data_IF_237397227536
#
_entry.id   IF_237397227536
#
_cell.length_a   1.000
_cell.length_b   1.000
_cell.length_c   1.000
_cell.angle_alpha   90.00
_cell.angle_beta   90.00
_cell.angle_gamma   90.00
#
_symmetry.space_group_name_H-M   'P 1'
#
loop_
_entity.id
_entity.type
_entity.pdbx_description
1 polymer ?
#
# COMPACT_ATOMS: atom_id res chain seq x y z
N UNK A 1 20.75 4.63 30.65
CA UNK A 1 20.08 3.36 30.17
C UNK A 1 19.98 3.16 28.65
N UNK A 2 19.93 1.58 28.22
CA UNK A 2 19.91 1.76 26.68
C UNK A 2 18.65 2.57 25.83
N UNK A 3 19.04 3.20 24.87
CA UNK A 3 18.30 3.82 24.60
C UNK A 3 16.83 2.57 23.61
N UNK A 4 15.67 3.24 23.50
CA UNK A 4 14.90 2.06 23.47
C UNK A 4 14.78 1.66 21.83
N UNK A 5 14.48 1.21 21.15
CA UNK A 5 14.36 0.60 19.83
C UNK A 5 13.26 1.26 19.44
N UNK A 6 13.04 2.23 18.13
CA UNK A 6 12.04 2.99 18.11
C UNK A 6 11.94 2.73 16.65
N UNK A 7 10.59 2.15 16.04
CA UNK A 7 10.03 1.94 14.81
C UNK A 7 9.24 2.50 14.34
N UNK A 8 9.26 2.92 13.13
CA UNK A 8 8.09 4.29 12.40
C UNK A 8 7.83 2.83 11.23
N UNK A 9 6.10 3.27 11.14
CA UNK A 9 4.90 2.44 10.21
C UNK A 9 4.58 3.43 9.12
N UNK A 10 5.16 3.47 8.03
CA UNK A 10 4.28 4.49 7.25
C UNK A 10 3.20 3.44 6.14
N UNK A 11 1.76 4.12 6.17
CA UNK A 11 0.83 3.56 6.12
C UNK A 11 1.02 3.97 4.48
N UNK A 12 0.26 3.27 3.48
CA UNK A 12 -0.51 2.81 2.43
C UNK A 12 -1.48 4.16 2.22
N UNK A 13 -1.66 4.84 0.85
CA UNK A 13 -2.62 6.12 0.54
C UNK A 13 -2.24 6.46 -0.75
N UNK A 14 -1.97 5.69 -1.51
CA UNK A 14 -1.60 6.48 -3.07
C UNK A 14 -0.46 7.47 -3.01
N UNK A 15 -1.03 8.51 -3.98
CA UNK A 15 -0.56 9.83 -3.98
C UNK A 15 -0.20 10.65 -2.37
N UNK A 16 -1.51 10.60 -1.63
CA UNK A 16 -1.24 11.08 0.11
C UNK A 16 0.09 10.36 0.90
N UNK A 17 1.03 9.24 0.31
CA UNK A 17 1.66 8.84 0.63
C UNK A 17 3.09 10.23 0.44
N UNK A 18 2.92 10.97 -0.16
CA UNK A 18 3.76 12.02 0.04
C UNK A 18 4.08 12.63 1.04
N UNK A 19 2.73 12.88 2.12
CA UNK A 19 2.77 13.16 3.28
C UNK A 19 4.11 12.85 4.45
N UNK A 20 3.92 11.47 3.82
CA UNK A 20 5.58 10.71 4.81
C UNK A 20 6.65 11.55 4.75
N UNK A 21 7.06 12.02 3.47
CA UNK A 21 8.03 12.67 2.95
C UNK A 21 8.62 14.16 4.27
N UNK A 22 7.44 15.19 4.43
CA UNK A 22 7.28 16.04 5.18
C UNK A 22 7.29 15.32 6.95
N UNK A 23 6.90 14.73 7.21
CA UNK A 23 7.06 14.01 8.20
C UNK A 23 8.45 13.45 8.53
N UNK A 24 8.79 12.54 7.95
CA UNK A 24 10.51 12.50 7.90
C UNK A 24 11.06 13.55 8.18
N UNK A 25 11.35 14.43 7.60
CA UNK A 25 12.39 15.83 7.19
C UNK A 25 11.79 16.34 9.08
N UNK A 26 10.81 16.45 9.23
CA UNK A 26 10.61 17.05 10.45
C UNK A 26 10.85 16.25 11.92
N UNK A 27 11.11 14.60 11.83
CA UNK A 27 11.94 13.93 12.70
C UNK A 27 12.98 13.83 12.42
N UNK A 28 13.77 13.66 11.37
CA UNK A 28 15.25 14.35 11.37
C UNK A 28 15.59 15.43 11.51
N UNK A 29 15.02 17.02 11.05
CA UNK A 29 15.22 17.98 11.79
C UNK A 29 15.68 17.66 13.52
N UNK A 30 14.91 17.02 14.26
CA UNK A 30 14.72 17.10 15.35
C UNK A 30 15.77 15.64 16.23
N UNK A 31 16.60 15.42 15.31
CA UNK A 31 17.88 13.76 15.42
C UNK A 31 16.93 12.68 16.20
N UNK A 32 15.32 12.47 15.22
CA UNK A 32 14.75 11.12 15.94
C UNK A 32 15.19 10.08 14.49
N UNK A 33 16.16 9.52 14.89
CA UNK A 33 16.35 8.19 14.48
C UNK A 33 15.81 6.58 14.49
N UNK A 34 15.39 5.79 13.67
CA UNK A 34 14.92 4.61 13.61
C UNK A 34 15.78 3.34 13.71
N UNK A 35 15.62 2.74 14.25
CA UNK A 35 16.24 0.90 14.10
C UNK A 35 15.29 0.37 13.35
N UNK A 36 13.93 0.48 12.76
CA UNK A 36 13.15 -0.15 12.28
C UNK A 36 12.12 0.81 10.81
N UNK A 37 11.95 0.47 10.03
CA UNK A 37 11.27 1.54 9.29
C UNK A 37 10.19 0.21 8.40
N UNK A 38 8.89 -0.05 8.36
CA UNK A 38 8.04 -1.04 8.26
C UNK A 38 6.85 0.27 7.29
N UNK A 39 6.85 -0.22 5.60
CA UNK A 39 6.06 0.61 4.68
C UNK A 39 4.54 -0.03 4.31
N UNK A 40 3.69 0.49 3.75
CA UNK A 40 2.19 -0.17 2.95
C UNK A 40 2.51 0.67 1.56
N UNK A 41 2.21 0.19 0.62
CA UNK A 41 2.29 0.60 -0.82
C UNK A 41 3.05 1.86 -0.69
N UNK A 42 2.48 2.80 -0.78
CA UNK A 42 2.98 4.61 -1.27
C UNK A 42 3.79 4.60 -0.03
N UNK A 43 3.75 4.08 1.39
CA UNK A 43 4.42 4.52 2.40
C UNK A 43 5.93 3.39 2.55
N UNK A 44 5.67 2.23 1.80
CA UNK A 44 7.00 1.61 1.32
C UNK A 44 7.74 1.77 0.44
N UNK A 45 6.93 3.14 -0.47
CA UNK A 45 8.10 3.62 -1.55
C UNK A 45 8.56 4.71 -0.63
N UNK A 46 7.89 5.54 0.28
CA UNK A 46 8.92 6.81 1.10
C UNK A 46 10.17 5.84 1.96
N UNK A 47 9.01 5.10 2.69
CA UNK A 47 10.43 3.90 3.63
C UNK A 47 11.72 3.57 2.79
N UNK A 48 11.67 3.11 1.54
CA UNK A 48 12.76 2.78 0.75
C UNK A 48 13.38 3.71 0.35
N UNK A 49 12.73 4.99 -0.28
CA UNK A 49 13.74 5.94 -0.68
C UNK A 49 14.46 6.56 0.90
N UNK A 50 14.35 6.76 1.76
CA UNK A 50 14.46 6.85 2.65
C UNK A 50 15.91 6.25 3.35
N UNK A 51 15.55 4.62 3.15
CA UNK A 51 16.99 3.53 3.94
C UNK A 51 17.76 3.73 2.83
N UNK A 52 17.12 4.13 1.29
CA UNK A 52 18.34 4.33 0.34
C UNK A 52 19.07 5.54 0.20
N UNK A 53 18.67 6.67 0.48
CA UNK A 53 19.30 7.84 0.88
C UNK A 53 18.82 8.45 -0.30
N UNK A 54 17.63 8.17 -0.99
CA UNK A 54 16.69 8.78 -2.03
C UNK A 54 15.45 9.54 -1.74
N UNK A 55 15.39 10.09 -0.35
CA UNK A 55 14.07 11.01 -0.28
C UNK A 55 14.01 12.22 -0.76
N UNK A 56 15.18 13.07 -0.96
CA UNK A 56 15.26 14.12 -1.33
C UNK A 56 14.62 14.38 -3.25
N UNK A 57 15.39 13.10 -3.78
CA UNK A 57 15.00 12.74 -5.14
C UNK A 57 13.71 12.17 -5.17
N UNK A 58 13.17 11.23 -4.55
CA UNK A 58 11.56 11.37 -4.75
C UNK A 58 10.50 12.52 -4.52
N UNK A 59 11.32 13.50 -3.61
CA UNK A 59 10.64 14.74 -3.21
C UNK A 59 10.60 15.30 -4.38
N UNK A 60 11.99 15.45 -5.24
CA UNK A 60 12.02 16.18 -6.35
C UNK A 60 11.05 16.39 -7.28
N UNK A 61 10.81 14.65 -7.69
CA UNK A 61 10.40 13.92 -8.69
C UNK A 61 8.93 14.46 -8.62
N UNK A 62 8.45 14.23 -7.15
CA UNK A 62 7.35 14.78 -6.85
C UNK A 62 6.50 15.96 -6.99
N UNK A 63 7.29 16.86 -6.45
CA UNK A 63 7.04 18.05 -7.02
C UNK A 63 6.99 18.84 -8.23
N UNK A 64 8.05 17.97 -9.56
CA UNK A 64 7.75 18.48 -11.20
C UNK A 64 6.48 17.47 -11.61
N UNK A 65 6.12 16.34 -11.01
CA UNK A 65 5.18 15.52 -11.17
C UNK A 65 3.68 16.30 -11.83
N UNK A 66 3.55 15.92 -13.25
CA UNK A 66 2.37 17.21 -13.83
C UNK A 66 1.40 16.22 -14.01
N UNK A 67 0.27 16.13 -15.01
CA UNK A 67 -0.81 14.83 -15.11
C UNK A 67 0.10 14.29 -16.75
N UNK A 68 0.65 14.96 -17.10
CA UNK A 68 1.50 14.69 -18.36
C UNK A 68 2.85 12.99 -18.04
N UNK A 69 3.44 13.57 -16.41
CA UNK A 69 4.09 12.89 -16.33
C UNK A 69 3.34 11.66 -15.68
N UNK A 70 2.91 11.98 -15.34
CA UNK A 70 1.45 10.44 -14.40
C UNK A 70 1.22 9.77 -15.63
N UNK A 71 0.86 9.93 -16.70
CA UNK A 71 0.41 9.07 -17.90
C UNK A 71 1.74 8.42 -18.36
N UNK A 72 2.72 9.40 -18.01
CA UNK A 72 3.73 8.65 -18.76
C UNK A 72 4.65 7.54 -17.91
N UNK A 73 4.08 7.39 -16.68
CA UNK A 73 4.78 6.56 -15.41
C UNK A 73 3.96 5.16 -15.15
N UNK A 74 2.37 5.65 -16.05
CA UNK A 74 1.66 4.55 -16.00
C UNK A 74 1.21 4.05 -17.57
N UNK A 75 1.80 2.85 -17.16
CA UNK A 75 1.96 1.90 -18.80
C UNK A 75 0.76 1.33 -18.74
N UNK A 76 -0.09 2.16 -19.46
CA UNK A 76 -1.43 1.63 -19.81
C UNK A 76 -1.98 0.77 -20.56
N UNK A 77 -2.12 -1.17 -20.10
CA UNK A 77 -2.05 -1.46 -21.00
C UNK A 77 -3.19 -2.57 -20.99
N UNK A 78 -4.13 -2.63 -22.34
CA UNK A 78 -4.90 -3.90 -21.99
C UNK A 78 -4.45 -5.18 -22.13
N UNK A 79 -3.79 -5.72 -21.36
CA UNK A 79 -3.39 -7.12 -21.24
C UNK A 79 -4.35 -7.57 -20.14
N UNK A 80 -4.66 -8.63 -20.62
CA UNK A 80 -5.49 -9.59 -19.77
C UNK A 80 -5.49 -9.92 -18.57
N UNK A 81 -4.22 -9.53 -17.74
CA UNK A 81 -3.20 -9.42 -16.75
C UNK A 81 -3.71 -8.48 -15.82
N UNK A 82 -3.79 -6.97 -16.16
CA UNK A 82 -4.33 -5.66 -15.29
C UNK A 82 -3.77 -4.56 -16.30
N UNK A 83 -4.48 -3.21 -16.14
CA UNK A 83 -4.52 -2.29 -16.80
C UNK A 83 -2.96 -1.15 -16.89
N UNK A 84 -2.05 -2.04 -16.07
CA UNK A 84 -0.89 -1.35 -15.92
C UNK A 84 0.75 -2.78 -16.23
N UNK A 85 1.45 -2.28 -17.01
CA UNK A 85 2.44 -3.16 -17.74
C UNK A 85 3.41 -3.10 -16.31
N UNK A 86 3.49 -2.23 -15.24
CA UNK A 86 4.84 -2.09 -14.47
C UNK A 86 6.11 -2.05 -14.87
N UNK A 87 6.23 -1.83 -16.21
CA UNK A 87 7.88 -1.81 -16.55
C UNK A 87 8.35 -0.41 -16.34
N UNK A 88 7.71 0.63 -16.64
CA UNK A 88 8.36 1.75 -16.41
C UNK A 88 8.40 2.31 -14.88
N UNK A 89 6.99 1.58 -13.96
CA UNK A 89 6.77 1.44 -12.23
C UNK A 89 8.18 1.01 -12.08
N UNK A 90 8.75 -0.37 -12.54
CA UNK A 90 9.72 -1.10 -11.95
C UNK A 90 11.31 -0.61 -12.42
N UNK A 91 11.20 0.38 -13.74
CA UNK A 91 12.84 1.29 -13.60
C UNK A 91 12.37 2.66 -12.65
N UNK A 92 11.29 2.93 -12.39
CA UNK A 92 11.63 4.05 -11.28
C UNK A 92 11.51 3.53 -9.96
N UNK A 93 10.99 2.32 -9.07
CA UNK A 93 11.33 1.95 -7.92
C UNK A 93 13.03 1.59 -8.39
N UNK A 94 13.37 0.14 -9.46
CA UNK A 94 14.71 0.42 -9.46
C UNK A 94 16.18 2.01 -9.29
N UNK A 95 15.39 2.86 -10.16
CA UNK A 95 16.05 4.13 -9.95
C UNK A 95 16.01 5.06 -8.34
N UNK A 96 14.88 4.71 -7.59
CA UNK A 96 14.51 5.01 -6.01
C UNK A 96 15.53 4.13 -4.86
N UNK A 97 15.77 2.97 -5.24
CA UNK A 97 16.47 2.13 -4.58
C UNK A 97 18.01 1.87 -4.71
N UNK A 98 18.26 2.39 -6.37
CA UNK A 98 19.76 2.39 -6.55
C UNK A 98 20.02 0.90 -6.57
N UNK A 99 18.86 0.00 -6.97
CA UNK A 99 19.01 -1.63 -7.44
C UNK A 99 19.25 -2.37 -6.35
N UNK A 100 19.24 -1.60 -4.59
CA UNK A 100 19.65 -2.33 -3.37
C UNK A 100 19.22 -3.19 -3.41
N UNK A 101 19.36 -4.51 -2.25
CA UNK A 101 18.57 -5.43 -1.89
C UNK A 101 17.95 -4.96 -0.29
N UNK A 102 17.28 -5.70 0.70
CA UNK A 102 17.41 -5.15 2.09
C UNK A 102 18.76 -5.29 2.62
N UNK A 103 19.29 -6.78 2.21
CA UNK A 103 20.63 -6.81 2.91
C UNK A 103 21.96 -5.73 2.90
N UNK A 104 21.67 -4.98 2.18
CA UNK A 104 22.38 -3.72 1.79
C UNK A 104 22.17 -2.54 2.62
N UNK A 105 20.86 -2.35 3.42
CA UNK A 105 20.42 -1.54 4.10
C UNK A 105 21.19 -1.47 5.60
N UNK A 106 21.73 -0.95 5.53
CA UNK A 106 22.47 -0.25 6.90
C UNK A 106 21.81 0.53 7.82
N UNK A 107 21.97 0.53 9.47
CA UNK A 107 21.54 1.48 10.51
C UNK A 107 19.92 0.88 10.84
N UNK A 108 19.34 0.50 9.72
CA UNK A 108 17.41 0.32 10.11
C UNK A 108 17.16 -0.87 9.44
N UNK A 109 16.46 -1.48 9.90
CA UNK A 109 15.64 -2.94 9.30
C UNK A 109 14.79 -2.50 8.86
N UNK A 110 14.23 -3.09 7.22
CA UNK A 110 13.37 -2.32 6.40
C UNK A 110 12.89 -3.70 6.24
N UNK A 111 10.97 -3.31 6.35
CA UNK A 111 10.21 -4.41 6.15
C UNK A 111 8.91 -3.75 5.01
N UNK A 112 8.61 -4.42 4.17
CA UNK A 112 6.85 -3.93 3.64
C UNK A 112 6.01 -5.18 3.42
N UNK A 113 4.95 -4.63 3.40
CA UNK A 113 4.08 -5.76 3.71
C UNK A 113 2.99 -5.61 2.49
N UNK A 114 2.80 -6.77 1.89
CA UNK A 114 1.57 -7.16 0.91
C UNK A 114 0.42 -7.82 1.58
N UNK A 115 -0.40 -8.78 0.87
CA UNK A 115 -1.67 -9.44 1.20
C UNK A 115 -1.59 -10.68 -0.01
N UNK A 116 -1.58 -11.74 1.18
CA UNK A 116 -1.89 -12.52 0.22
C UNK A 116 -3.45 -13.04 -0.26
N UNK A 117 -2.82 -13.84 -1.77
CA UNK A 117 -4.23 -13.26 -2.16
C UNK A 117 -5.25 -14.38 -1.71
N UNK A 118 -4.72 -15.65 -1.03
CA UNK A 118 -5.81 -16.73 -0.56
C UNK A 118 -6.36 -17.02 0.49
N UNK A 119 -5.30 -16.19 0.75
CA UNK A 119 -5.99 -16.19 2.62
C UNK A 119 -6.19 -14.57 3.06
N UNK A 120 -5.77 -13.52 2.24
CA UNK A 120 -6.13 -12.27 2.35
C UNK A 120 -5.37 -11.92 3.66
N UNK A 121 -4.06 -12.56 4.40
CA UNK A 121 -3.79 -12.43 5.57
C UNK A 121 -2.26 -11.66 5.07
N UNK A 122 -1.75 -11.05 6.03
CA UNK A 122 -0.31 -10.00 5.99
C UNK A 122 0.67 -10.82 5.42
N UNK A 123 1.79 -10.29 4.59
CA UNK A 123 2.67 -10.78 4.04
C UNK A 123 3.93 -10.33 4.73
N UNK A 124 4.96 -10.29 5.31
CA UNK A 124 6.19 -9.44 5.71
C UNK A 124 7.35 -9.68 4.06
N UNK A 125 7.40 -8.91 3.86
CA UNK A 125 8.75 -8.49 2.82
C UNK A 125 9.63 -7.77 3.22
N UNK A 126 10.91 -8.38 3.12
CA UNK A 126 12.11 -7.81 4.51
C UNK A 126 13.31 -8.34 3.54
N UNK A 127 13.00 -9.11 2.30
CA UNK A 127 14.71 -9.66 1.92
C UNK A 127 14.94 -9.73 0.62
N UNK A 128 16.27 -9.63 -0.38
CA UNK A 128 15.99 -9.71 -1.80
C UNK A 128 15.58 -8.23 -2.09
N UNK A 129 15.28 -7.92 -3.72
CA UNK A 129 15.30 -6.59 -3.94
C UNK A 129 14.29 -5.96 -3.55
N UNK A 130 14.31 -4.93 -3.06
CA UNK A 130 13.71 -3.91 -2.68
C UNK A 130 12.74 -3.41 -3.57
N UNK A 131 13.29 -2.88 -4.92
CA UNK A 131 12.65 -2.75 -5.99
C UNK A 131 11.23 -3.67 -6.20
N UNK A 132 12.01 -5.12 -6.53
CA UNK A 132 11.09 -6.02 -6.48
C UNK A 132 9.47 -5.91 -5.17
N UNK A 133 10.11 -5.53 -4.27
CA UNK A 133 8.80 -5.59 -2.91
C UNK A 133 8.12 -4.43 -3.41
N UNK A 134 8.72 -3.42 -3.58
CA UNK A 134 7.57 -2.60 -3.85
C UNK A 134 6.80 -2.76 -5.24
N UNK A 135 7.35 -3.38 -5.92
CA UNK A 135 6.67 -4.00 -6.92
C UNK A 135 5.09 -4.82 -6.09
N UNK A 136 5.29 -5.55 -5.10
CA UNK A 136 4.63 -6.42 -4.70
C UNK A 136 3.42 -5.60 -4.09
N UNK A 137 4.07 -4.42 -2.59
CA UNK A 137 3.22 -3.67 -1.66
C UNK A 137 2.39 -2.67 -2.46
N UNK A 138 2.69 -2.51 -4.01
CA UNK A 138 2.08 -1.60 -4.07
C UNK A 138 1.01 -2.36 -5.87
N UNK A 139 0.96 -3.20 -5.94
CA UNK A 139 0.27 -4.50 -6.46
C UNK A 139 -1.07 -4.06 -6.78
N UNK A 140 -1.97 -2.71 -6.66
CA UNK A 140 -3.34 -3.12 -6.30
C UNK A 140 -3.95 -3.51 -7.17
N UNK A 141 -4.99 -4.40 -6.66
CA UNK A 141 -5.78 -5.48 -7.22
C UNK A 141 -6.76 -5.12 -8.41
N UNK A 142 -6.87 -5.72 -9.65
CA UNK A 142 -7.19 -5.26 -10.83
C UNK A 142 -6.47 -3.76 -11.52
N UNK A 143 -5.50 -3.20 -10.85
CA UNK A 143 -4.89 -2.76 -11.80
C UNK A 143 -3.28 -3.04 -12.35
N UNK A 144 -2.78 -3.73 -11.33
CA UNK A 144 -1.70 -4.54 -11.43
C UNK A 144 -1.29 -5.51 -11.25
N UNK A 145 -0.54 -6.55 -12.14
CA UNK A 145 -1.14 -8.22 -11.93
C UNK A 145 -0.25 -8.61 -10.59
N UNK A 146 -0.68 -9.51 -9.91
CA UNK A 146 -0.54 -10.56 -9.03
C UNK A 146 1.25 -10.95 -8.96
N UNK A 147 1.80 -10.71 -7.71
CA UNK A 147 3.29 -10.95 -8.05
C UNK A 147 3.54 -12.59 -7.01
N UNK A 148 4.55 -13.00 -7.16
CA UNK A 148 5.36 -14.11 -6.79
C UNK A 148 6.28 -13.54 -5.69
N UNK A 149 5.97 -14.35 -3.94
CA UNK A 149 6.55 -13.87 -3.33
C UNK A 149 6.77 -15.44 -2.14
N UNK A 150 7.63 -16.00 -2.02
CA UNK A 150 7.64 -17.32 -1.65
C UNK A 150 6.58 -18.04 -1.91
N UNK A 151 6.78 -18.53 -3.03
CA UNK A 151 5.52 -19.53 -3.52
C UNK A 151 3.99 -18.51 -3.60
N UNK A 152 3.81 -17.83 -2.76
CA UNK A 152 2.35 -17.28 -2.44
C UNK A 152 2.39 -16.47 -3.76
N UNK A 153 0.81 -15.97 -4.25
CA UNK A 153 0.03 -14.71 -4.98
C UNK A 153 0.02 -13.59 -3.99
N UNK A 154 0.96 -12.49 -4.15
CA UNK A 154 0.63 -11.33 -3.12
C UNK A 154 0.32 -10.32 -4.17
N UNK A 155 -0.40 -9.32 -3.32
CA UNK A 155 -0.42 -8.23 -4.17
C UNK A 155 -0.67 -7.09 -3.01
N UNK A 156 -0.79 -6.03 -2.84
CA UNK A 156 -0.98 -4.26 -2.54
C UNK A 156 -1.20 -4.65 -0.61
N UNK A 157 -0.17 -4.28 0.32
CA UNK A 157 -1.03 -4.76 1.76
C UNK A 157 -1.45 -4.17 2.10
N UNK A 158 -2.59 -3.24 1.67
CA UNK A 158 -3.03 -1.66 2.10
C UNK A 158 -4.42 -2.76 2.49
N UNK A 159 -4.38 -4.27 1.66
CA UNK A 159 -5.68 -4.68 1.87
C UNK A 159 -5.79 -5.55 3.70
N UNK A 160 -5.17 -6.35 3.80
CA UNK A 160 -4.59 -6.89 5.22
C UNK A 160 -4.15 -5.78 6.37
N UNK A 161 -3.20 -5.28 5.81
CA UNK A 161 -2.68 -4.04 7.12
C UNK A 161 -2.09 -2.63 6.24
N UNK A 162 -3.16 -1.81 6.47
CA UNK A 162 -2.77 -0.40 6.16
C UNK A 162 -1.68 0.62 6.27
N UNK A 163 -1.80 0.20 7.61
CA UNK A 163 -0.62 0.66 8.37
C UNK A 163 0.54 -0.04 10.00
N UNK A 164 1.75 -0.87 9.10
CA UNK A 164 2.01 -2.12 9.33
C UNK A 164 2.92 -1.57 10.90
N UNK A 165 2.16 -0.84 11.58
CA UNK A 165 2.58 -1.02 13.17
C UNK A 165 3.05 -2.23 14.08
N UNK A 166 2.30 -3.10 13.71
CA UNK A 166 2.24 -4.58 14.42
C UNK A 166 3.48 -5.15 13.67
N UNK A 167 3.61 -5.40 12.48
CA UNK A 167 5.02 -5.64 11.81
C UNK A 167 6.58 -4.88 12.43
N UNK A 168 6.15 -3.78 12.39
CA UNK A 168 7.85 -3.01 13.58
C UNK A 168 7.47 -3.59 14.80
N UNK A 169 6.99 -4.20 15.78
CA UNK A 169 6.64 -4.58 17.39
C UNK A 169 7.54 -6.08 16.51
N UNK A 170 6.71 -6.69 15.68
CA UNK A 170 7.02 -8.10 15.56
C UNK A 170 8.84 -8.05 15.45
N UNK A 171 8.88 -7.18 14.56
CA UNK A 171 10.37 -7.06 13.80
C UNK A 171 11.63 -6.79 15.37
N UNK A 172 11.14 -6.37 16.61
CA UNK A 172 11.58 -5.83 17.57
C UNK A 172 11.86 -4.39 18.02
N UNK A 173 10.94 -3.54 17.17
CA UNK A 173 10.26 -2.26 18.09
C UNK A 173 10.32 -1.91 19.86
N UNK A 174 10.82 -1.41 20.72
CA UNK A 174 10.06 -1.54 21.83
C UNK A 174 8.78 0.03 22.40
N UNK A 175 8.96 0.72 21.11
CA UNK A 175 8.02 1.90 20.64
C UNK A 175 7.71 1.89 19.14
N UNK A 176 6.73 2.74 19.05
CA UNK A 176 6.24 2.23 17.22
C UNK A 176 5.48 4.28 17.13
N UNK A 177 6.19 4.64 16.11
CA UNK A 177 4.83 5.37 15.97
C UNK A 177 5.21 5.13 14.24
N UNK A 178 3.30 5.54 14.40
CA UNK A 178 3.14 5.11 13.09
C UNK A 178 2.37 6.53 12.12
N UNK A 179 2.36 6.47 11.22
CA UNK A 179 1.92 7.85 10.13
C UNK A 179 0.99 7.34 9.32
N UNK A 180 -0.46 7.76 9.62
CA UNK A 180 -1.91 6.96 8.48
C UNK A 180 -2.00 8.70 7.71
N UNK A 181 -2.14 7.89 6.36
CA UNK A 181 -2.37 8.88 5.30
C UNK A 181 -3.26 8.13 4.43
N UNK A 182 -4.03 6.95 5.18
CA UNK A 182 -4.90 6.26 4.46
C UNK A 182 -6.62 6.45 4.78
N UNK A 183 -7.73 6.38 4.23
CA UNK A 183 -8.86 6.95 4.30
C UNK A 183 -9.45 5.90 5.94
N UNK A 184 -10.25 6.29 6.67
CA UNK A 184 -11.22 5.57 7.12
C UNK A 184 -12.44 4.75 6.21
N UNK A 185 -11.98 4.02 6.78
CA UNK A 185 -12.89 2.69 5.70
C UNK A 185 -13.32 2.59 4.63
N UNK A 186 -13.59 3.51 3.84
CA UNK A 186 -13.91 3.89 2.74
C UNK A 186 -12.95 3.64 1.29
N UNK A 187 -11.64 3.48 1.94
CA UNK A 187 -10.48 3.61 1.12
C UNK A 187 -10.73 2.03 -0.44
N UNK A 188 -11.22 0.96 -0.20
CA UNK A 188 -11.31 -0.61 -1.20
C UNK A 188 -12.61 0.16 -1.74
N UNK A 189 -13.56 0.38 -0.72
CA UNK A 189 -14.99 1.22 -1.55
C UNK A 189 -14.55 2.34 -2.68
N UNK A 190 -14.00 3.16 -2.50
CA UNK A 190 -13.18 3.92 -3.55
C UNK A 190 -12.63 3.41 -4.54
N UNK A 191 -11.44 3.32 -4.53
CA UNK A 191 -10.72 2.57 -5.04
C UNK A 191 -11.70 1.43 -6.27
N UNK A 192 -12.26 0.82 -5.86
CA UNK A 192 -13.33 -0.36 -6.46
C UNK A 192 -14.29 0.62 -7.53
N UNK A 193 -14.91 1.93 -6.63
CA UNK A 193 -15.36 2.89 -7.53
C UNK A 193 -14.80 3.80 -8.48
N UNK A 194 -13.94 4.09 -8.42
CA UNK A 194 -12.97 4.60 -8.99
C UNK A 194 -12.40 3.92 -10.69
N UNK A 195 -12.15 2.63 -10.36
CA UNK A 195 -12.07 1.52 -11.52
C UNK A 195 -13.30 1.38 -11.90
N UNK A 196 -14.46 1.72 -11.56
CA UNK A 196 -15.78 0.96 -11.91
C UNK A 196 -15.83 2.17 -12.74
N UNK A 197 -15.37 3.36 -12.39
CA UNK A 197 -15.77 4.50 -13.16
C UNK A 197 -14.75 4.81 -14.36
N UNK A 198 -13.96 4.20 -14.14
CA UNK A 198 -12.91 3.74 -15.35
C UNK A 198 -13.12 3.16 -16.32
N UNK A 199 -13.52 1.99 -16.10
CA UNK A 199 -13.94 0.94 -16.83
C UNK A 199 -15.42 1.19 -17.41
N UNK A 200 -16.05 1.73 -16.94
CA UNK A 200 -17.70 1.89 -17.27
C UNK A 200 -17.69 2.45 -19.30
N UNK A 201 -16.82 2.74 -19.30
CA UNK A 201 -16.97 2.92 -20.79
C UNK A 201 -16.39 1.70 -21.70
N UNK A 202 -15.61 0.99 -21.15
CA UNK A 202 -15.03 -0.25 -21.65
C UNK A 202 -16.00 -1.63 -22.35
N UNK A 203 -15.87 -2.15 -22.97
CA UNK A 203 -16.53 -3.56 -23.25
C UNK A 203 -15.72 -4.07 -22.30
N UNK A 204 -15.08 -4.27 -21.52
CA UNK A 204 -15.04 -5.19 -20.37
C UNK A 204 -15.54 -4.82 -19.17
N UNK A 205 -15.55 -3.41 -19.07
CA UNK A 205 -16.66 -2.71 -17.51
C UNK A 205 -17.83 -3.31 -18.10
N UNK A 206 -18.62 -3.16 -19.23
CA UNK A 206 -20.01 -3.96 -19.70
C UNK A 206 -20.28 -5.14 -18.96
N UNK A 207 -19.34 -5.99 -19.27
CA UNK A 207 -19.13 -7.32 -19.15
C UNK A 207 -19.12 -7.96 -17.46
N UNK A 208 -18.34 -6.62 -16.90
CA UNK A 208 -17.96 -6.34 -15.21
C UNK A 208 -19.42 -5.55 -14.38
N UNK A 209 -20.36 -5.37 -15.08
CA UNK A 209 -21.21 -4.49 -14.59
C UNK A 209 -22.31 -4.85 -13.50
N UNK A 210 -22.52 -6.84 -13.93
CA UNK A 210 -23.44 -7.48 -13.05
C UNK A 210 -22.17 -8.15 -11.81
N UNK A 211 -21.20 -8.28 -11.92
CA UNK A 211 -19.96 -7.61 -10.57
C UNK A 211 -20.10 -6.62 -10.19
N UNK A 212 -19.82 -5.52 -10.53
CA UNK A 212 -19.75 -4.49 -9.67
C UNK A 212 -21.50 -4.13 -9.09
N UNK A 213 -22.49 -4.27 -10.24
CA UNK A 213 -24.03 -4.58 -9.38
C UNK A 213 -24.09 -5.58 -8.18
N UNK A 214 -23.89 -6.54 -8.06
CA UNK A 214 -23.52 -7.34 -6.85
C UNK A 214 -22.65 -7.03 -6.08
N UNK A 215 -21.64 -6.56 -6.29
CA UNK A 215 -20.41 -5.60 -5.13
C UNK A 215 -21.54 -4.70 -4.80
N UNK A 216 -22.14 -3.78 -5.09
CA UNK A 216 -22.94 -2.90 -4.17
C UNK A 216 -23.84 -3.42 -3.32
N UNK A 217 -24.52 -4.25 -4.08
CA UNK A 217 -25.27 -4.91 -2.96
C UNK A 217 -25.31 -5.45 -1.74
N UNK A 218 -23.42 -6.22 -1.78
CA UNK A 218 -23.31 -6.62 -0.77
C UNK A 218 -22.20 -5.64 0.16
N UNK A 219 -22.04 -4.72 -0.34
CA UNK A 219 -21.53 -2.95 0.31
C UNK A 219 -22.65 -2.73 1.15
N UNK A 220 -23.85 -2.79 0.59
CA UNK A 220 -25.43 -2.17 1.42
C UNK A 220 -25.91 -3.19 2.45
N UNK A 221 -25.89 -4.49 1.92
CA UNK A 221 -26.77 -5.38 2.96
C UNK A 221 -26.26 -6.32 4.00
N UNK A 222 -24.56 -6.15 4.07
CA UNK A 222 -24.05 -6.67 5.49
C UNK A 222 -24.46 -8.43 5.69
N UNK A 223 -24.84 -8.79 4.41
CA UNK A 223 -25.76 -10.13 4.67
C UNK A 223 -23.86 -11.57 4.60
N UNK A 224 -24.15 -12.34 5.36
CA UNK A 224 -23.19 -13.63 5.53
C UNK A 224 -23.52 -14.53 4.48
N UNK A 225 -24.73 -14.43 3.78
CA UNK A 225 -25.60 -15.49 2.84
C UNK A 225 -24.62 -15.33 2.02
N UNK A 226 -24.13 -13.90 1.10
CA UNK A 226 -23.77 -13.14 0.03
C UNK A 226 -22.24 -14.33 -0.35
N UNK A 227 -21.57 -14.63 0.44
CA UNK A 227 -19.97 -15.06 1.12
C UNK A 227 -19.95 -16.72 0.62
N UNK A 228 -21.25 -17.48 1.16
CA UNK A 228 -21.32 -18.66 0.66
C UNK A 228 -21.28 -18.57 -0.41
N UNK A 229 -22.15 -17.81 -1.70
CA UNK A 229 -22.44 -17.95 -3.57
C UNK A 229 -20.79 -17.91 -3.68
N UNK A 230 -20.29 -16.25 -3.15
CA UNK A 230 -18.82 -15.83 -3.82
C UNK A 230 -17.67 -17.60 -3.93
N UNK A 231 -17.49 -17.80 -2.54
CA UNK A 231 -16.70 -19.05 -2.14
C UNK A 231 -17.18 -20.35 -3.25
N UNK A 232 -18.59 -20.72 -3.61
CA UNK A 232 -19.13 -21.21 -4.21
C UNK A 232 -18.68 -21.32 -5.51
N UNK A 233 -18.79 -19.73 -6.07
CA UNK A 233 -18.64 -19.74 -7.52
C UNK A 233 -16.90 -19.59 -7.93
N UNK A 234 -16.20 -19.52 -6.72
CA UNK A 234 -14.29 -19.59 -6.79
C UNK A 234 -13.85 -20.93 -6.79
N UNK A 235 -14.93 -21.86 -5.96
CA UNK A 235 -14.71 -23.57 -6.33
C UNK A 235 -15.12 -23.50 -7.35
N UNK A 236 -15.69 -23.74 -8.06
CA UNK A 236 -16.35 -24.04 -9.67
C UNK A 236 -15.14 -23.00 -10.63
N UNK A 237 -14.27 -21.88 -10.24
CA UNK A 237 -13.60 -21.83 -11.22
C UNK A 237 -12.32 -22.42 -10.51
N UNK A 238 -12.24 -23.68 -11.25
CA UNK A 238 -10.35 -24.62 -10.98
C UNK A 238 -9.77 -23.48 -10.53
N UNK A 239 -9.50 -22.66 -9.36
CA UNK A 239 -8.55 -21.60 -9.00
C UNK A 239 -7.22 -22.67 -8.03
N UNK A 240 -8.12 -23.78 -7.43
CA UNK A 240 -6.83 -24.40 -6.07
C UNK A 240 -6.03 -25.51 -6.32
N UNK A 241 -5.90 -25.51 -7.45
CA UNK A 241 -5.09 -26.84 -7.86
C UNK A 241 -4.00 -26.47 -8.92
N UNK A 242 -3.98 -25.70 -9.40
CA UNK A 242 -2.62 -25.25 -10.24
C UNK A 242 -2.10 -23.87 -10.07
N UNK A 243 -2.01 -23.75 -8.86
CA UNK A 243 -1.75 -21.88 -8.60
C UNK A 243 -0.30 -21.83 -8.81
N UNK A 244 0.94 -22.70 -9.60
CA UNK A 244 2.21 -22.31 -9.91
C UNK A 244 2.10 -21.85 -11.50
N UNK A 245 1.75 -21.71 -12.27
CA UNK A 245 1.67 -21.47 -13.33
C UNK A 245 0.41 -20.51 -13.99
N UNK A 246 -0.23 -20.10 -13.50
CA UNK A 246 -1.27 -19.65 -14.15
C UNK A 246 -1.43 -17.97 -14.38
N UNK A 247 -1.96 -17.60 -15.21
CA UNK A 247 -1.95 -15.99 -15.70
C UNK A 247 -3.33 -15.66 -15.54
N UNK A 248 -3.56 -14.74 -14.00
CA UNK A 248 -5.01 -14.29 -13.25
C UNK A 248 -5.46 -13.12 -14.90
N UNK A 249 -6.52 -13.14 -14.90
CA UNK A 249 -7.35 -12.28 -16.04
C UNK A 249 -7.56 -11.04 -14.95
N UNK A 250 -8.00 -9.91 -15.48
CA UNK A 250 -8.38 -8.84 -14.65
C UNK A 250 -9.11 -8.94 -14.13
N UNK A 251 -10.16 -9.54 -14.26
CA UNK A 251 -11.62 -10.07 -13.71
C UNK A 251 -11.43 -10.96 -12.60
N UNK A 252 -10.49 -12.04 -12.79
CA UNK A 252 -10.19 -12.87 -11.56
C UNK A 252 -9.47 -12.17 -10.39
N UNK A 253 -8.40 -11.39 -10.72
CA UNK A 253 -7.29 -10.62 -9.92
C UNK A 253 -8.30 -9.33 -8.81
N UNK A 254 -9.24 -9.21 -9.59
CA UNK A 254 -10.03 -8.32 -8.87
C UNK A 254 -11.11 -8.17 -8.05
N UNK A 255 -11.49 -9.84 -8.06
CA UNK A 255 -12.13 -10.97 -7.37
C UNK A 255 -11.67 -11.27 -6.35
N UNK A 256 -10.12 -11.61 -6.65
CA UNK A 256 -9.35 -11.86 -5.58
C UNK A 256 -9.02 -11.25 -4.62
N UNK A 257 -9.03 -9.53 -4.99
CA UNK A 257 -9.06 -8.43 -4.30
C UNK A 257 -10.46 -8.58 -3.10
N UNK A 258 -10.84 -8.40 -3.49
CA UNK A 258 -12.29 -8.18 -3.13
C UNK A 258 -12.88 -9.28 -2.00
N UNK A 259 -11.79 -10.63 -2.20
CA UNK A 259 -12.51 -11.64 -1.20
C UNK A 259 -11.42 -11.34 0.08
N UNK A 260 -9.81 -11.24 0.27
CA UNK A 260 -9.31 -10.53 0.99
C UNK A 260 -9.49 -9.39 1.65
N UNK A 261 -10.20 -8.69 1.16
CA UNK A 261 -10.90 -7.47 1.87
C UNK A 261 -11.90 -7.42 2.72
N UNK A 262 -12.87 -8.63 2.46
CA UNK A 262 -13.78 -9.39 2.66
C UNK A 262 -13.74 -10.29 3.86
N UNK A 263 -12.58 -10.62 4.17
CA UNK A 263 -12.08 -11.99 4.85
C UNK A 263 -11.53 -10.80 5.79
N UNK A 264 -10.63 -9.88 5.57
CA UNK A 264 -10.36 -8.97 6.73
C UNK A 264 -11.53 -8.00 7.59
N UNK A 265 -12.64 -7.89 6.60
CA UNK A 265 -13.40 -7.42 7.30
C UNK A 265 -14.17 -8.36 8.20
N UNK A 266 -14.49 -9.47 7.90
CA UNK A 266 -14.53 -10.62 9.20
C UNK A 266 -13.81 -11.15 10.31
N UNK A 267 -12.86 -10.93 9.81
CA UNK A 267 -11.49 -11.37 11.54
C UNK A 267 -11.81 -9.71 12.28
N UNK A 268 -12.74 -8.77 12.00
CA UNK A 268 -12.24 -7.33 12.85
C UNK A 268 -11.16 -6.78 12.60
N UNK A 269 -10.34 -7.12 11.97
CA UNK A 269 -8.82 -6.62 11.58
C UNK A 269 -8.63 -5.18 11.36
N UNK A 270 -9.12 -4.42 11.32
CA UNK A 270 -9.10 -2.99 10.89
C UNK A 270 -8.82 -2.12 12.53
N UNK A 271 -7.79 -2.65 13.38
CA UNK A 271 -6.94 -1.69 14.27
C UNK A 271 -5.67 -1.11 13.49
N UNK A 272 -6.78 0.39 13.52
CA UNK A 272 -5.40 1.00 13.18
C UNK A 272 -4.34 1.60 14.57
N UNK A 273 -4.64 1.05 15.59
CA UNK A 273 -4.35 1.52 16.82
C UNK A 273 -3.32 0.69 17.68
N UNK A 274 -2.23 0.01 17.45
CA UNK A 274 -1.11 -0.56 17.86
C UNK A 274 -0.03 0.29 17.79
N UNK A 275 0.19 1.50 17.73
CA UNK A 275 1.65 2.47 17.99
C UNK A 275 1.46 3.38 18.85
N UNK A 276 2.46 3.56 19.83
CA UNK A 276 2.90 4.16 21.04
C UNK A 276 2.07 5.81 20.49
N UNK A 277 2.60 6.41 19.26
CA UNK A 277 1.90 7.68 18.70
C UNK A 277 1.37 7.16 16.95
N UNK A 278 0.19 8.10 17.04
CA UNK A 278 -0.04 7.77 15.56
C UNK A 278 -0.15 9.66 14.95
N UNK A 279 0.92 9.52 14.14
CA UNK A 279 0.54 10.99 13.22
C UNK A 279 -0.59 10.74 12.11
N UNK A 280 -1.62 11.90 11.82
CA UNK A 280 -2.54 11.75 10.79
C UNK A 280 -2.55 12.94 10.41
N UNK A 281 -1.91 13.22 9.25
CA UNK A 281 -1.61 14.39 8.05
C UNK A 281 -3.00 14.56 7.96
N UNK A 282 -3.83 15.59 7.71
CA UNK A 282 -5.08 16.13 7.16
C UNK A 282 -4.82 16.38 5.95
N UNK A 283 -4.67 15.06 5.27
CA UNK A 283 -5.19 14.77 3.58
C UNK A 283 -6.30 14.50 2.80
N UNK A 284 -7.38 14.02 3.77
CA UNK A 284 -8.35 13.68 3.22
C UNK A 284 -9.39 14.53 2.07
N UNK A 285 -8.89 15.39 2.26
CA UNK A 285 -9.41 16.71 1.38
C UNK A 285 -8.74 16.50 0.09
N UNK A 286 -7.65 16.34 -0.15
CA UNK A 286 -6.66 16.16 -1.21
C UNK A 286 -6.99 14.66 -1.90
N UNK A 287 -7.56 15.01 -3.38
CA UNK A 287 -7.73 13.43 -4.71
C UNK A 287 -6.77 13.07 -3.99
N UNK A 288 -6.73 11.50 -3.89
CA UNK A 288 -5.31 10.55 -4.27
C UNK A 288 -4.87 10.23 -5.86
N UNK A 289 -4.93 11.21 -6.61
CA UNK A 289 -4.64 11.02 -7.89
C UNK A 289 -4.09 12.24 -8.44
N UNK A 290 -4.38 13.46 -7.39
CA UNK A 290 -4.22 14.62 -7.40
C UNK A 290 -2.12 15.27 -7.78
N UNK A 291 -2.05 14.61 -8.64
CA UNK A 291 -0.25 15.17 -8.51
C UNK A 291 -0.28 16.71 -8.81
N UNK A 292 -0.74 17.30 -8.53
CA UNK A 292 -0.79 19.49 -8.18
C UNK A 292 -0.53 19.78 -7.16
N UNK A 293 -0.76 18.75 -6.30
CA UNK A 293 -0.81 18.67 -4.33
C UNK A 293 -0.04 18.42 -4.00
N UNK A 294 1.20 17.96 -4.76
CA UNK A 294 2.36 17.07 -3.83
C UNK A 294 2.92 18.14 -2.60
N UNK A 295 3.32 19.36 -2.84
CA UNK A 295 3.56 20.46 -1.77
C UNK A 295 2.31 20.89 -0.61
N UNK A 296 1.41 20.46 -1.21
CA UNK A 296 0.49 20.52 0.26
C UNK A 296 1.14 19.17 1.06
N UNK A 297 0.78 18.22 0.02
CA UNK A 297 0.91 16.46 1.31
C UNK A 297 1.99 17.11 1.93
N UNK A 298 3.07 17.04 1.07
CA UNK A 298 4.47 17.45 2.13
C UNK A 298 4.56 18.60 3.30
N UNK A 299 3.71 19.25 3.00
CA UNK A 299 3.27 19.90 4.36
C UNK A 299 2.48 19.92 5.36
N UNK A 300 1.46 19.21 5.01
CA UNK A 300 0.39 18.44 5.68
C UNK A 300 0.86 17.57 6.74
N UNK A 301 1.83 16.94 6.20
CA UNK A 301 3.27 15.74 6.88
C UNK A 301 3.95 15.89 8.16
N UNK A 302 4.42 17.23 7.17
CA UNK A 302 5.33 18.28 8.06
C UNK A 302 4.39 18.55 9.64
N UNK A 303 3.56 19.35 9.47
CA UNK A 303 2.43 20.20 10.36
C UNK A 303 2.29 19.03 11.46
N UNK A 304 1.75 17.86 11.04
CA UNK A 304 1.21 16.85 11.94
C UNK A 304 2.39 16.42 12.74
N UNK A 305 3.47 15.89 12.30
CA UNK A 305 4.66 15.83 12.81
C UNK A 305 5.24 16.79 13.82
N UNK A 306 5.36 17.90 13.28
CA UNK A 306 5.60 19.20 14.55
C UNK A 306 4.35 19.17 15.66
N UNK A 307 3.30 19.30 15.47
CA UNK A 307 2.45 19.42 16.57
C UNK A 307 2.09 18.07 17.56
N UNK A 308 3.02 17.18 17.16
CA UNK A 308 3.01 15.84 17.95
C UNK A 308 4.77 15.72 18.53
N UNK A 309 5.58 16.63 18.11
CA UNK A 309 7.11 16.37 18.67
C UNK A 309 7.37 16.45 20.02
N UNK A 310 6.65 16.81 20.69
CA UNK A 310 7.05 16.79 22.61
C UNK A 310 6.45 15.53 22.85
N UNK A 311 5.30 14.97 22.09
CA UNK A 311 4.76 13.46 22.59
C UNK A 311 6.23 12.32 22.39
N UNK A 312 6.33 12.63 21.22
CA UNK A 312 7.33 11.72 20.52
C UNK A 312 8.72 11.54 21.37
N UNK A 313 9.24 12.88 21.89
CA UNK A 313 10.02 12.87 22.64
C UNK A 313 10.14 12.55 24.19
N UNK A 314 8.75 12.27 24.54
CA UNK A 314 8.18 11.77 26.28
C UNK A 314 8.71 10.02 25.92
N UNK A 315 8.46 9.47 24.46
CA UNK A 315 8.65 8.15 24.30
C UNK A 315 9.88 7.44 24.08
N UNK A 316 10.78 8.43 23.62
CA UNK A 316 12.10 8.22 23.21
C UNK A 316 13.25 7.69 24.88
#
# INVERSE_FOLDING_TARGET
MKRKKLGLALGGGTLRGMAHIGALEVLEENNISFDILTGCSSGALVAAAYACGKLDELKKISFSADKKSRRQMLDFCLTGEGLIRGGKLRSFFDFITGGKKFEDIKGVKLAFVGTDALTGTEVVIDEGSIAAALEITTALPGLAPLKRHKGRLVFDGGTAMMVPAKIAYDLGAEKVIAIDVGAKRSLVTRIVGDVRKLMRKSRVGKMAEPVFKMQQKIINSGEREFWGIARDLMRKIHMLDDYANQKFSFLETYLIGLRAISADYERGLFHDNQADIALRPEVFHIHRGDVTKMRDLVREGRKATENKIGEIEKIL
#
